data_IF_244646482022
#
_entry.id   IF_244646482022
#
_cell.length_a   1.000
_cell.length_b   1.000
_cell.length_c   1.000
_cell.angle_alpha   90.00
_cell.angle_beta   90.00
_cell.angle_gamma   90.00
#
_symmetry.space_group_name_H-M   'P 1'
#
loop_
_entity.id
_entity.type
_entity.pdbx_description
1 polymer ?
#
# COMPACT_ATOMS: atom_id res chain seq x y z
N UNK A 1 -10.74 10.62 -6.94
CA UNK A 1 -10.76 8.36 -6.81
C UNK A 1 -9.09 8.54 -6.66
N UNK A 2 -8.21 7.47 -5.86
CA UNK A 2 -6.88 7.57 -6.25
C UNK A 2 -6.68 6.61 -7.11
N UNK A 3 -5.32 6.32 -7.65
CA UNK A 3 -4.95 5.12 -8.30
C UNK A 3 -3.23 5.17 -8.29
N UNK A 4 -3.43 3.50 -7.93
CA UNK A 4 -2.06 2.76 -7.91
C UNK A 4 -1.88 1.78 -8.87
N UNK A 5 -0.87 2.12 -9.51
CA UNK A 5 -0.12 1.51 -10.55
C UNK A 5 1.21 1.39 -10.40
N UNK A 6 1.84 0.12 -10.24
CA UNK A 6 2.90 -0.61 -9.86
C UNK A 6 3.60 -0.18 -8.59
N UNK A 7 4.77 1.13 -8.36
CA UNK A 7 5.40 2.03 -7.54
C UNK A 7 4.84 3.23 -7.43
N UNK A 8 3.43 3.41 -7.82
CA UNK A 8 2.71 4.63 -7.99
C UNK A 8 1.64 4.87 -7.30
N UNK A 9 1.59 6.28 -6.23
CA UNK A 9 0.04 6.45 -5.75
C UNK A 9 -0.59 7.82 -6.55
N UNK A 10 -1.09 7.89 -6.39
CA UNK A 10 -1.65 9.08 -7.34
C UNK A 10 -1.01 9.51 -8.66
N UNK A 11 0.48 9.13 -9.06
CA UNK A 11 0.99 9.85 -10.06
C UNK A 11 2.55 10.18 -8.73
N UNK A 12 2.34 10.20 -7.79
CA UNK A 12 3.59 9.94 -6.88
C UNK A 12 4.20 8.56 -6.97
N UNK A 13 5.25 8.75 -6.67
CA UNK A 13 6.47 7.52 -7.00
C UNK A 13 7.31 6.87 -6.12
N UNK A 14 6.72 5.86 -5.49
CA UNK A 14 8.34 5.32 -4.46
C UNK A 14 9.55 5.49 -5.05
N UNK A 15 10.32 5.69 -4.05
CA UNK A 15 11.67 6.14 -4.55
C UNK A 15 12.46 7.05 -4.98
N UNK A 16 11.34 8.01 -5.11
CA UNK A 16 11.12 9.49 -5.38
C UNK A 16 12.32 9.87 -4.19
N UNK A 17 13.42 11.37 -4.51
CA UNK A 17 14.00 11.44 -3.49
C UNK A 17 13.29 12.62 -2.79
N UNK A 18 13.31 13.28 -1.69
CA UNK A 18 12.62 14.43 -1.07
C UNK A 18 12.11 15.46 -1.55
N UNK A 19 13.50 16.04 -2.59
CA UNK A 19 13.67 17.42 -3.23
C UNK A 19 12.82 17.14 -4.48
N UNK A 20 12.39 16.04 -5.34
CA UNK A 20 11.97 15.83 -5.97
C UNK A 20 10.07 15.81 -5.84
N UNK A 21 10.04 15.29 -4.69
CA UNK A 21 8.42 15.22 -4.12
C UNK A 21 8.25 16.84 -3.74
N UNK A 22 9.11 17.62 -3.34
CA UNK A 22 8.96 19.34 -2.68
C UNK A 22 8.40 19.74 -3.83
N UNK A 23 8.85 19.73 -4.78
CA UNK A 23 8.72 20.23 -6.01
C UNK A 23 7.36 19.69 -6.60
N UNK A 24 7.01 19.05 -6.86
CA UNK A 24 5.72 18.47 -7.23
C UNK A 24 4.58 19.20 -6.61
N UNK A 25 3.70 19.62 -7.52
CA UNK A 25 2.28 20.37 -7.00
C UNK A 25 1.19 18.96 -6.90
N UNK A 26 1.03 19.09 -5.72
CA UNK A 26 -0.25 18.29 -4.97
C UNK A 26 -0.88 18.52 -4.07
N UNK A 27 -1.96 18.28 -3.66
CA UNK A 27 -2.33 18.50 -1.88
C UNK A 27 -1.44 17.44 -0.79
N UNK A 28 -0.35 17.81 -0.22
CA UNK A 28 0.13 16.93 0.58
C UNK A 28 -0.85 16.19 2.03
N UNK A 29 -1.45 17.20 2.06
CA UNK A 29 -2.16 16.90 3.44
C UNK A 29 -3.10 15.65 3.17
N UNK A 30 -3.47 15.87 1.96
CA UNK A 30 -4.14 14.46 1.61
C UNK A 30 -3.48 12.30 2.21
N UNK A 31 -2.03 13.12 2.06
CA UNK A 31 -1.02 11.62 1.66
C UNK A 31 -0.13 11.77 3.15
N UNK A 32 -0.24 10.69 3.76
CA UNK A 32 1.11 10.27 4.47
C UNK A 32 2.22 9.94 3.78
N UNK A 33 3.27 10.30 3.80
CA UNK A 33 4.74 10.40 3.10
C UNK A 33 5.74 9.76 4.23
N UNK A 34 6.78 8.75 4.02
CA UNK A 34 7.63 8.41 5.34
C UNK A 34 8.65 7.84 3.95
N UNK A 35 10.31 8.74 4.79
CA UNK A 35 11.11 8.80 4.33
C UNK A 35 12.36 8.15 4.88
N UNK A 36 13.00 7.28 4.08
CA UNK A 36 14.13 6.79 4.70
C UNK A 36 15.78 7.33 3.77
N UNK A 37 16.73 7.25 4.74
CA UNK A 37 17.83 7.84 4.20
C UNK A 37 18.65 6.13 3.63
N UNK A 38 18.90 6.63 2.19
CA UNK A 38 19.36 5.91 1.28
C UNK A 38 20.36 6.43 0.22
N UNK A 39 22.02 5.94 0.65
CA UNK A 39 22.52 6.24 0.01
C UNK A 39 22.99 8.15 0.19
N UNK A 40 22.84 8.59 1.40
CA UNK A 40 22.89 9.92 1.46
C UNK A 40 22.14 10.85 1.15
N UNK A 41 20.86 10.13 0.73
CA UNK A 41 19.61 10.70 0.77
C UNK A 41 18.07 10.35 0.61
N UNK A 42 17.25 11.08 1.00
CA UNK A 42 16.23 10.84 1.75
C UNK A 42 15.36 10.58 0.15
N UNK A 43 14.64 9.22 0.68
CA UNK A 43 13.93 8.58 -0.41
C UNK A 43 13.01 8.28 -0.09
N UNK A 44 11.40 8.26 -1.09
CA UNK A 44 9.94 8.37 -0.32
C UNK A 44 10.00 6.81 -0.83
N UNK A 45 9.64 5.99 0.63
CA UNK A 45 9.50 4.74 0.91
C UNK A 45 8.24 4.12 0.93
N UNK A 46 7.19 5.18 2.09
CA UNK A 46 5.94 4.88 1.30
C UNK A 46 4.58 5.81 1.35
N UNK A 47 3.81 5.42 0.93
CA UNK A 47 2.83 6.64 0.70
C UNK A 47 1.31 6.04 1.02
N UNK A 48 0.71 6.35 2.01
CA UNK A 48 -0.09 6.36 2.41
C UNK A 48 -1.60 7.57 2.47
N UNK A 49 -2.99 7.32 2.47
CA UNK A 49 -3.90 7.53 2.85
C UNK A 49 -5.04 7.40 3.65
N UNK A 50 -5.99 7.71 4.03
CA UNK A 50 -6.88 7.37 4.79
C UNK A 50 -8.42 7.63 4.48
N UNK A 51 -9.33 6.92 5.22
CA UNK A 51 -10.67 7.01 5.28
C UNK A 51 -11.34 7.30 3.84
N UNK A 52 -10.81 6.20 3.40
CA UNK A 52 -11.48 6.34 1.63
C UNK A 52 -12.70 5.04 1.10
N UNK A 53 -13.40 5.26 0.66
CA UNK A 53 -14.53 3.87 0.29
C UNK A 53 -13.85 3.36 -0.85
N UNK A 54 -12.98 3.91 -1.60
CA UNK A 54 -12.28 2.87 -2.53
C UNK A 54 -11.28 3.24 -3.66
N UNK A 55 -10.62 2.37 -4.16
CA UNK A 55 -9.33 3.18 -4.52
C UNK A 55 -9.42 2.32 -6.54
N UNK A 56 -8.34 2.49 -7.12
CA UNK A 56 -8.07 1.78 -8.33
C UNK A 56 -6.92 1.47 -8.25
N UNK A 57 -6.60 0.12 -8.46
CA UNK A 57 -5.59 -0.85 -8.42
C UNK A 57 -5.32 -1.36 -10.11
N UNK A 58 -4.24 -0.99 -10.67
CA UNK A 58 -3.94 -0.92 -12.27
C UNK A 58 -5.56 -0.66 -12.98
N UNK A 59 -5.89 0.01 -12.69
CA UNK A 59 -7.18 0.45 -13.57
C UNK A 59 -8.93 -0.42 -13.26
N UNK A 60 -8.11 -1.16 -12.11
CA UNK A 60 -9.65 -1.58 -11.38
C UNK A 60 -9.96 -1.23 -10.15
N UNK A 61 -11.07 -0.70 -10.09
CA UNK A 61 -11.58 -0.13 -9.11
C UNK A 61 -12.36 -0.96 -7.64
N UNK A 62 -11.18 -0.85 -6.51
CA UNK A 62 -11.58 -1.89 -5.02
C UNK A 62 -12.01 -0.84 -4.36
N UNK A 63 -13.37 -1.33 -4.24
CA UNK A 63 -14.27 -0.69 -2.99
C UNK A 63 -14.85 -1.97 -2.25
N UNK A 64 -15.42 -1.84 -0.85
CA UNK A 64 -16.98 -2.51 0.16
C UNK A 64 -17.51 -3.37 -0.73
N UNK A 65 -18.26 -3.29 -1.83
CA UNK A 65 -18.64 -3.68 -2.74
C UNK A 65 -18.32 -5.07 -3.86
N UNK A 66 -17.11 -5.05 -3.88
CA UNK A 66 -16.19 -6.39 -4.43
C UNK A 66 -15.32 -6.72 -3.90
N UNK A 67 -14.73 -5.97 -2.11
CA UNK A 67 -13.85 -6.63 -1.67
C UNK A 67 -13.85 -8.15 -1.17
N UNK A 68 -14.69 -8.62 -0.78
CA UNK A 68 -14.66 -10.28 -0.71
C UNK A 68 -14.32 -11.21 -1.97
N UNK A 69 -14.60 -10.34 -3.32
CA UNK A 69 -14.26 -11.35 -4.51
C UNK A 69 -12.71 -11.17 -4.43
N UNK A 70 -12.52 -9.95 -4.09
CA UNK A 70 -10.70 -9.24 -5.10
C UNK A 70 -10.14 -9.77 -3.84
N UNK A 71 -10.54 -10.40 -2.36
CA UNK A 71 -9.91 -10.99 -1.05
C UNK A 71 -9.33 -12.70 -1.86
N UNK A 72 -10.77 -13.10 -2.02
CA UNK A 72 -10.77 -14.26 -2.36
C UNK A 72 -9.76 -14.82 -4.03
N UNK A 73 -9.73 -13.66 -5.19
CA UNK A 73 -8.66 -14.13 -6.04
C UNK A 73 -7.09 -13.66 -5.93
N UNK A 74 -7.32 -12.67 -4.92
CA UNK A 74 -5.66 -12.17 -4.44
C UNK A 74 -4.89 -12.68 -3.29
N UNK A 75 -5.57 -13.77 -2.46
CA UNK A 75 -5.15 -14.32 -1.41
C UNK A 75 -4.33 -13.94 -0.53
N UNK A 76 -4.52 -12.39 0.03
CA UNK A 76 -3.51 -11.52 0.79
C UNK A 76 -2.79 -12.79 1.90
N UNK A 77 -1.69 -11.62 2.32
CA UNK A 77 -1.37 -12.40 3.57
C UNK A 77 -2.26 -10.90 4.96
N UNK A 78 -2.57 -12.01 6.01
CA UNK A 78 -3.85 -11.86 6.86
C UNK A 78 -3.17 -11.35 8.40
N UNK A 79 -2.78 -10.05 8.80
CA UNK A 79 -2.51 -10.08 10.35
C UNK A 79 -3.24 -9.45 10.79
N UNK A 80 -3.74 -9.69 11.68
CA UNK A 80 -5.09 -9.38 12.74
C UNK A 80 -6.08 -8.64 11.42
N UNK A 81 -6.38 -7.03 11.34
CA UNK A 81 -7.30 -6.12 10.79
C UNK A 81 -6.30 -5.98 9.43
N UNK A 82 -4.87 -6.34 9.01
CA UNK A 82 -3.86 -6.10 8.19
C UNK A 82 -3.82 -6.79 7.26
N UNK A 83 -4.17 -6.70 6.10
CA UNK A 83 -4.21 -7.16 4.63
C UNK A 83 -2.91 -7.08 3.71
N UNK A 84 -2.04 -7.89 3.69
CA UNK A 84 -1.19 -7.26 2.92
C UNK A 84 -0.91 -7.83 1.59
N UNK A 85 -0.94 -7.38 0.26
CA UNK A 85 -0.77 -7.85 -1.12
C UNK A 85 0.91 -8.01 -1.40
N UNK A 86 1.75 -8.18 -1.69
CA UNK A 86 3.17 -8.81 -1.87
C UNK A 86 3.30 -8.26 -3.26
N UNK A 87 2.26 -9.13 -3.83
CA UNK A 87 2.59 -8.57 -5.32
C UNK A 87 1.87 -7.35 -5.87
N UNK A 88 1.71 -6.57 -5.34
CA UNK A 88 1.57 -5.09 -5.58
C UNK A 88 2.11 -4.03 -4.68
N UNK A 89 3.01 -4.71 -3.32
CA UNK A 89 3.33 -3.95 -2.57
C UNK A 89 2.61 -2.94 -1.39
N UNK A 90 1.30 -3.83 -1.58
CA UNK A 90 0.11 -2.98 -1.03
C UNK A 90 -0.35 -3.65 0.08
N UNK A 91 -0.64 -2.49 1.38
CA UNK A 91 -1.67 -2.54 2.80
C UNK A 91 -2.70 -1.93 2.63
N UNK A 92 -4.17 -2.81 2.95
CA UNK A 92 -5.16 -2.42 3.07
C UNK A 92 -5.11 -2.65 4.75
N UNK A 93 -5.95 -1.35 5.55
CA UNK A 93 -6.85 -1.41 6.82
C UNK A 93 -7.98 -1.27 6.62
N UNK A 94 -8.89 -2.24 6.19
CA UNK A 94 -10.59 -2.35 5.91
C UNK A 94 -10.56 -2.07 7.38
N UNK A 95 -12.14 -1.31 7.46
CA UNK A 95 -12.99 -0.83 8.23
C UNK A 95 -14.55 -1.57 7.37
N UNK A 96 -14.54 -2.58 8.35
CA UNK A 96 -15.90 -3.47 7.69
C UNK A 96 -17.06 -2.99 7.95
N UNK A 97 -17.02 -2.40 9.68
CA UNK A 97 -17.84 -1.71 9.88
C UNK A 97 -18.61 0.00 8.83
N UNK A 98 -17.46 0.39 8.95
CA UNK A 98 -17.90 1.79 7.94
C UNK A 98 -17.31 1.53 6.80
N UNK A 99 -17.55 0.25 6.44
CA UNK A 99 -17.55 0.22 4.69
C UNK A 99 -16.46 1.20 3.91
N UNK A 100 -15.09 1.33 4.58
CA UNK A 100 -14.33 2.09 4.01
C UNK A 100 -13.11 1.61 4.49
N UNK A 101 -12.07 2.34 3.85
CA UNK A 101 -10.85 1.71 4.14
C UNK A 101 -9.74 2.92 5.19
N UNK A 102 -9.84 2.58 6.33
CA UNK A 102 -8.97 3.24 7.11
C UNK A 102 -7.99 3.46 6.87
N UNK A 103 -7.27 3.17 6.11
CA UNK A 103 -5.89 3.36 5.52
C UNK A 103 -5.62 2.61 3.89
N UNK A 104 -5.11 2.79 3.55
CA UNK A 104 -4.20 2.19 1.82
C UNK A 104 -2.92 2.79 1.55
N UNK A 105 -1.94 2.30 2.11
CA UNK A 105 -0.55 1.63 1.79
C UNK A 105 -0.08 1.23 0.94
N UNK A 106 1.05 2.19 0.22
CA UNK A 106 1.87 1.40 -0.63
C UNK A 106 3.02 1.44 -0.25
N UNK A 107 3.89 0.69 -0.66
CA UNK A 107 5.63 0.52 0.05
C UNK A 107 6.48 0.69 -1.17
N UNK A 108 7.86 0.87 -0.60
CA UNK A 108 8.75 0.24 -1.67
C UNK A 108 9.35 -1.00 -1.27
N UNK A 109 9.90 -1.66 -2.63
CA UNK A 109 10.67 -2.87 -2.39
C UNK A 109 11.66 -3.08 -1.32
N UNK A 110 12.44 -1.73 -1.37
CA UNK A 110 13.40 -1.12 -0.16
C UNK A 110 12.90 -1.96 0.86
N UNK A 111 11.78 -1.85 1.36
CA UNK A 111 11.48 -1.92 2.87
C UNK A 111 10.42 -3.36 3.03
N UNK A 112 10.51 -3.80 1.75
CA UNK A 112 9.24 -4.56 1.80
C UNK A 112 9.30 -5.86 3.01
N UNK A 113 10.50 -6.23 3.76
CA UNK A 113 10.67 -7.03 4.58
C UNK A 113 9.62 -6.81 5.50
N UNK A 114 9.91 -5.45 5.93
CA UNK A 114 8.90 -4.92 7.41
C UNK A 114 7.71 -5.16 7.13
N UNK A 115 6.82 -5.86 6.18
CA UNK A 115 5.58 -5.94 5.75
C UNK A 115 5.18 -7.44 5.73
N UNK A 116 6.20 -8.21 4.93
CA UNK A 116 6.07 -9.46 4.30
C UNK A 116 6.85 -10.62 5.23
N UNK A 117 7.86 -10.29 6.02
CA UNK A 117 8.61 -11.09 7.02
C UNK A 117 8.24 -12.06 8.02
N UNK A 118 6.82 -11.51 8.03
CA UNK A 118 6.20 -12.14 9.92
C UNK A 118 5.33 -13.34 8.64
N UNK A 119 5.29 -13.64 7.79
CA UNK A 119 4.90 -14.53 6.85
C UNK A 119 4.94 -15.58 5.79
N UNK A 120 6.61 -15.32 5.28
CA UNK A 120 7.16 -16.45 5.33
C UNK A 120 7.47 -17.41 5.93
N UNK A 121 7.65 -17.37 6.97
CA UNK A 121 7.44 -18.61 8.21
C UNK A 121 6.22 -19.41 8.00
N UNK A 122 5.17 -18.84 7.81
CA UNK A 122 3.91 -19.51 7.93
C UNK A 122 3.65 -20.59 6.99
N UNK A 123 3.94 -20.09 5.69
CA UNK A 123 3.75 -20.83 4.42
C UNK A 123 4.61 -22.17 4.04
N UNK A 124 5.63 -21.61 4.79
CA UNK A 124 7.23 -22.76 4.71
C UNK A 124 6.52 -24.15 5.38
N UNK A 125 5.56 -23.64 6.48
CA UNK A 125 5.13 -24.67 7.46
C UNK A 125 3.83 -25.44 6.88
N UNK A 126 2.93 -25.20 6.45
CA UNK A 126 1.75 -25.51 5.38
C UNK A 126 1.81 -26.59 4.36
N UNK A 127 2.86 -27.04 3.79
CA UNK A 127 3.48 -27.51 2.72
C UNK A 127 4.85 -28.89 3.37
N UNK A 128 4.17 -28.95 4.74
CA UNK A 128 5.15 -30.46 4.59
C UNK A 128 3.98 -31.54 5.26
#
# INVERSE_FOLDING_TARGET
>A
MFNIEKNSFDGITLGQSKEEIDKTEFDKSLYYLEFEEQNGRQVLVTISVRDLKGFKLNDKEINFDNLETFLEEENPFVDDNILVFPKYNLTLIPDFKGKLFAEILVYDESVKELYEESYDDYYLNLKK
#
